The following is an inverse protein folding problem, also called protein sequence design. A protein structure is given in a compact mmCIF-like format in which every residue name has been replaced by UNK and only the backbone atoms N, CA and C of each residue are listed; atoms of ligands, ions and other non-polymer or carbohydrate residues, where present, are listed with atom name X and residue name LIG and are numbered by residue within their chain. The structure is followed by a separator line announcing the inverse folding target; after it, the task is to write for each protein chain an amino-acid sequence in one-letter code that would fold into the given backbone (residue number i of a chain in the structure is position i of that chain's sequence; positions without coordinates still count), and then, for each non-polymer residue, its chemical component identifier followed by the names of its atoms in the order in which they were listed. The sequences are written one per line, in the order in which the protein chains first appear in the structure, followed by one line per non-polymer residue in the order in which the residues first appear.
data_IF_123491972471
#
_entry.id   IF_123491972471
#
_cell.length_a   1.000
_cell.length_b   1.000
_cell.length_c   1.000
_cell.angle_alpha   90.00
_cell.angle_beta   90.00
_cell.angle_gamma   90.00
#
_symmetry.space_group_name_H-M   'P 1'
#
loop_
_entity.id
_entity.type
_entity.pdbx_description
1 polymer ?
#
# COMPACT_ATOMS: atom_id res chain seq x y z
N UNK A 1 18.44 -26.83 13.34
CA UNK A 1 17.72 -27.30 11.52
C UNK A 1 17.76 -25.60 11.71
N UNK A 2 18.57 -25.81 10.27
CA UNK A 2 18.06 -24.47 8.91
C UNK A 2 16.76 -24.32 8.87
N UNK A 3 16.43 -23.27 8.43
CA UNK A 3 15.21 -22.76 8.14
C UNK A 3 15.13 -23.31 6.90
N UNK A 4 13.50 -23.60 6.12
CA UNK A 4 13.77 -24.03 4.89
C UNK A 4 13.56 -22.39 3.59
N UNK A 5 14.97 -22.09 3.52
CA UNK A 5 15.37 -20.80 2.90
C UNK A 5 16.18 -21.57 1.49
N UNK A 6 16.37 -20.82 0.48
CA UNK A 6 16.74 -20.97 -0.57
C UNK A 6 17.01 -19.68 -1.81
N UNK A 7 18.04 -19.62 -2.11
CA UNK A 7 18.46 -18.30 -2.84
C UNK A 7 18.89 -18.50 -3.98
N UNK A 8 17.59 -18.21 -5.14
CA UNK A 8 17.80 -18.95 -6.65
C UNK A 8 18.06 -17.89 -7.74
N UNK A 9 18.24 -17.86 -9.15
CA UNK A 9 17.92 -16.87 -10.13
C UNK A 9 19.21 -16.48 -10.85
N UNK A 10 19.80 -15.48 -11.59
CA UNK A 10 20.26 -15.19 -11.98
C UNK A 10 21.34 -14.14 -11.19
N UNK A 11 22.52 -13.53 -11.35
CA UNK A 11 23.22 -12.73 -10.57
C UNK A 11 23.30 -11.48 -10.40
N UNK A 12 22.80 -11.34 -11.10
CA UNK A 12 22.11 -9.76 -11.27
C UNK A 12 20.63 -9.35 -10.72
N UNK A 13 20.16 -10.44 -10.52
CA UNK A 13 18.42 -10.21 -9.74
C UNK A 13 18.15 -11.59 -8.69
N UNK A 14 19.17 -11.98 -7.80
CA UNK A 14 18.85 -12.92 -6.59
C UNK A 14 17.67 -13.10 -6.02
N UNK A 15 16.88 -14.19 -6.38
CA UNK A 15 15.76 -14.08 -5.22
C UNK A 15 16.29 -15.47 -4.29
N UNK A 16 16.00 -14.65 -3.12
CA UNK A 16 15.76 -15.47 -1.98
C UNK A 16 14.26 -15.55 -1.63
N UNK A 17 13.96 -17.00 -1.25
CA UNK A 17 12.69 -17.76 -0.97
C UNK A 17 12.51 -18.69 0.32
N UNK A 18 11.95 -17.74 1.09
CA UNK A 18 11.47 -18.55 2.82
C UNK A 18 10.01 -18.91 2.38
N UNK A 19 9.92 -20.34 2.88
CA UNK A 19 8.76 -20.82 3.30
C UNK A 19 8.38 -22.44 3.56
N UNK A 20 7.07 -22.33 4.13
CA UNK A 20 6.60 -23.81 5.23
C UNK A 20 7.61 -23.77 6.78
N UNK A 21 7.56 -22.57 7.34
CA UNK A 21 8.28 -22.13 8.61
C UNK A 21 7.30 -22.21 9.18
N UNK A 22 7.43 -23.47 10.39
CA UNK A 22 6.23 -23.78 11.54
C UNK A 22 6.02 -23.04 12.80
N UNK A 23 7.11 -22.11 12.91
CA UNK A 23 7.03 -20.98 14.36
C UNK A 23 7.65 -20.05 14.03
N UNK A 24 7.85 -19.26 14.97
CA UNK A 24 8.83 -17.59 15.29
C UNK A 24 10.44 -18.15 15.28
N UNK A 25 10.46 -19.39 15.87
CA UNK A 25 12.45 -19.61 16.48
C UNK A 25 12.78 -19.77 15.27
N UNK A 26 11.51 -20.66 13.86
CA UNK A 26 12.35 -21.08 13.18
C UNK A 26 12.70 -20.14 12.39
N UNK A 27 11.57 -19.33 11.84
CA UNK A 27 11.61 -17.64 11.21
C UNK A 27 12.88 -16.83 11.76
N UNK A 28 13.09 -17.08 13.05
CA UNK A 28 14.04 -15.76 13.64
C UNK A 28 15.64 -16.92 13.44
N UNK A 29 15.77 -17.59 12.84
CA UNK A 29 17.09 -18.19 12.30
C UNK A 29 17.34 -17.75 10.95
N UNK A 30 16.12 -17.60 9.85
CA UNK A 30 16.69 -16.51 8.59
C UNK A 30 17.78 -15.63 8.97
N UNK A 31 18.13 -14.77 10.13
CA UNK A 31 19.02 -13.61 10.03
C UNK A 31 20.25 -14.36 10.37
N UNK A 32 20.17 -15.66 10.36
CA UNK A 32 21.91 -16.00 10.63
C UNK A 32 21.96 -16.82 9.46
N UNK A 33 20.97 -16.43 8.04
CA UNK A 33 21.93 -17.22 6.66
C UNK A 33 22.79 -16.44 6.28
N UNK A 34 23.60 -16.87 5.42
CA UNK A 34 24.53 -15.65 5.07
C UNK A 34 24.60 -15.85 3.56
N UNK A 35 24.26 -14.87 2.40
CA UNK A 35 24.07 -15.05 1.33
C UNK A 35 24.99 -13.81 0.37
N UNK A 36 25.43 -14.94 -0.35
CA UNK A 36 27.14 -14.86 -1.14
C UNK A 36 26.97 -13.12 -1.66
N UNK A 37 25.82 -12.71 -1.82
CA UNK A 37 25.47 -11.33 -2.67
C UNK A 37 24.79 -10.60 -1.44
N UNK A 38 25.02 -8.91 -1.60
CA UNK A 38 24.31 -8.59 -0.76
C UNK A 38 23.06 -7.33 -1.52
N UNK A 39 23.42 -7.51 -2.47
CA UNK A 39 22.35 -7.09 -3.31
C UNK A 39 21.25 -8.03 -4.12
N UNK A 40 19.96 -8.15 -3.35
CA UNK A 40 18.85 -9.00 -3.55
C UNK A 40 17.95 -8.47 -4.22
N UNK A 41 17.61 -9.05 -5.52
CA UNK A 41 16.51 -8.67 -6.59
C UNK A 41 15.09 -8.70 -5.76
N UNK A 42 14.97 -9.99 -5.27
CA UNK A 42 13.42 -10.29 -4.47
C UNK A 42 14.08 -11.01 -3.38
N UNK A 43 12.84 -10.71 -2.22
CA UNK A 43 13.14 -11.84 -1.15
C UNK A 43 11.48 -12.26 -1.17
N UNK A 44 11.24 -13.34 -0.70
CA UNK A 44 9.93 -14.12 -1.13
C UNK A 44 9.60 -14.85 0.53
N UNK A 45 8.56 -14.82 1.19
CA UNK A 45 8.34 -15.25 2.49
C UNK A 45 6.77 -15.69 2.55
N UNK A 46 6.58 -16.80 2.03
CA UNK A 46 4.83 -17.55 2.42
C UNK A 46 4.38 -18.69 3.06
N UNK A 47 3.58 -19.00 3.46
CA UNK A 47 3.32 -20.19 3.93
C UNK A 47 3.47 -20.70 5.11
N UNK A 48 4.02 -19.48 6.00
CA UNK A 48 4.66 -19.66 6.96
C UNK A 48 3.67 -19.42 8.25
N UNK A 49 3.98 -20.26 9.48
CA UNK A 49 2.49 -19.86 10.34
C UNK A 49 3.18 -18.57 11.75
N UNK A 50 3.67 -17.70 11.00
CA UNK A 50 4.21 -16.58 11.90
C UNK A 50 2.92 -15.85 12.38
N UNK A 51 3.40 -14.98 13.17
CA UNK A 51 2.13 -13.66 13.23
C UNK A 51 3.30 -11.99 13.63
N UNK A 52 4.24 -12.51 13.17
CA UNK A 52 4.60 -11.05 13.60
C UNK A 52 5.78 -10.88 12.79
N UNK A 53 6.66 -10.18 12.03
CA UNK A 53 7.60 -9.85 11.33
C UNK A 53 8.40 -9.01 12.01
N UNK A 54 9.84 -8.58 12.66
CA UNK A 54 10.24 -7.98 12.94
C UNK A 54 11.98 -8.11 12.51
N UNK A 55 12.57 -7.12 12.71
CA UNK A 55 14.05 -6.77 12.88
C UNK A 55 15.14 -7.92 13.11
N UNK A 56 14.40 -8.62 14.25
CA UNK A 56 15.25 -10.60 14.86
C UNK A 56 15.32 -11.25 13.62
N UNK A 57 14.45 -11.50 12.57
CA UNK A 57 14.34 -12.56 12.03
C UNK A 57 14.85 -11.90 9.84
N UNK A 58 15.27 -11.14 9.82
CA UNK A 58 15.99 -10.71 8.76
C UNK A 58 17.62 -10.09 8.99
N UNK A 59 18.70 -10.85 7.91
CA UNK A 59 19.71 -10.05 8.32
C UNK A 59 20.00 -9.18 7.41
N UNK A 60 20.82 -8.38 8.27
CA UNK A 60 20.56 -6.61 8.16
C UNK A 60 21.74 -6.26 7.12
N UNK A 61 22.65 -7.13 6.17
CA UNK A 61 23.36 -6.85 5.06
C UNK A 61 22.48 -6.77 3.86
N UNK A 62 21.38 -7.22 3.96
CA UNK A 62 20.61 -7.86 2.31
C UNK A 62 19.76 -6.39 2.55
N UNK A 63 20.58 -5.86 0.81
CA UNK A 63 19.84 -4.41 0.22
C UNK A 63 19.03 -5.36 -0.69
N UNK A 64 17.55 -5.49 -0.54
CA UNK A 64 16.41 -6.36 -1.14
C UNK A 64 15.12 -4.93 -2.48
N UNK A 65 15.85 -5.43 -3.22
CA UNK A 65 14.79 -4.82 -4.81
C UNK A 65 12.87 -4.79 -4.35
N UNK A 66 12.53 -5.78 -4.01
CA UNK A 66 11.08 -6.17 -3.52
C UNK A 66 11.40 -7.20 -2.92
N UNK A 67 10.56 -7.30 -1.39
CA UNK A 67 9.97 -7.83 -0.43
C UNK A 67 8.48 -8.35 -1.13
N UNK A 68 8.43 -9.43 -0.92
CA UNK A 68 7.16 -9.84 -0.43
C UNK A 68 6.90 -10.88 0.08
N UNK A 69 5.60 -10.65 0.87
CA UNK A 69 5.32 -11.65 2.06
C UNK A 69 3.87 -11.97 1.80
N UNK A 70 3.50 -13.06 1.44
CA UNK A 70 2.11 -13.90 1.17
C UNK A 70 2.06 -14.99 1.85
N UNK A 71 0.50 -15.47 2.23
CA UNK A 71 -0.11 -16.28 2.75
C UNK A 71 0.46 -16.94 4.00
N UNK A 72 0.54 -16.06 4.85
CA UNK A 72 1.11 -16.36 6.08
C UNK A 72 0.10 -15.54 7.03
N UNK A 73 0.09 -16.30 8.38
CA UNK A 73 -0.56 -15.53 9.31
C UNK A 73 -0.22 -14.13 10.04
N UNK A 74 0.55 -13.32 9.63
CA UNK A 74 1.10 -11.74 9.91
C UNK A 74 0.15 -10.74 10.34
N UNK A 75 0.07 -10.77 11.32
CA UNK A 75 -0.89 -9.08 11.87
C UNK A 75 -0.12 -8.30 12.25
N UNK A 76 1.15 -8.05 12.25
CA UNK A 76 2.23 -7.18 12.89
C UNK A 76 3.14 -7.30 12.18
N UNK A 77 3.92 -5.97 11.51
CA UNK A 77 5.32 -5.86 10.56
C UNK A 77 5.44 -5.00 11.46
N UNK A 78 6.85 -4.84 11.51
CA UNK A 78 8.01 -3.61 12.49
C UNK A 78 9.17 -3.40 11.04
N UNK A 79 8.39 -2.18 9.99
CA UNK A 79 9.16 -2.03 9.15
C UNK A 79 10.80 -2.37 8.95
N UNK A 80 11.68 -1.48 10.57
CA UNK A 80 12.89 -1.78 10.87
C UNK A 80 13.28 -2.62 10.12
N UNK A 81 12.63 -4.13 10.22
CA UNK A 81 13.17 -5.31 9.51
C UNK A 81 13.71 -5.35 8.57
N UNK A 82 13.41 -4.11 7.82
CA UNK A 82 13.68 -3.79 6.25
C UNK A 82 14.90 -2.83 6.10
N UNK A 83 15.41 -2.22 7.17
CA UNK A 83 15.56 -0.77 7.09
C UNK A 83 17.18 -0.76 6.12
N UNK A 84 17.73 -2.07 6.29
CA UNK A 84 19.28 -2.09 5.64
C UNK A 84 18.62 -1.78 3.48
N UNK A 85 17.12 -1.91 3.35
CA UNK A 85 17.08 -2.12 1.84
C UNK A 85 16.39 -0.44 1.51
N UNK A 86 16.60 0.44 2.78
CA UNK A 86 16.38 1.90 2.73
C UNK A 86 16.39 2.63 1.03
N UNK A 87 17.57 2.55 0.84
CA UNK A 87 17.81 3.01 -0.50
C UNK A 87 17.64 2.21 -1.86
N UNK A 88 17.14 0.86 -1.63
CA UNK A 88 17.12 -0.30 -2.86
C UNK A 88 15.40 -0.44 -3.19
N UNK A 89 14.99 -0.68 -1.99
CA UNK A 89 13.71 -1.25 -1.87
C UNK A 89 12.77 -0.09 -2.94
N UNK A 90 12.09 -1.41 -4.09
CA UNK A 90 11.19 -0.08 -4.94
C UNK A 90 10.05 -0.61 -4.72
N UNK A 91 9.68 -2.63 -4.28
CA UNK A 91 8.23 -2.72 -3.91
C UNK A 91 8.66 -3.41 -2.72
N UNK A 92 7.05 -2.80 -2.11
CA UNK A 92 6.92 -3.94 -0.85
C UNK A 92 5.05 -4.37 -0.94
N UNK A 93 5.37 -5.84 -0.97
CA UNK A 93 4.14 -6.89 -0.94
C UNK A 93 4.02 -7.30 0.31
N UNK A 94 2.70 -6.81 0.52
CA UNK A 94 2.52 -7.89 2.12
C UNK A 94 0.71 -8.11 1.75
N UNK A 95 0.78 -9.42 1.11
CA UNK A 95 -0.80 -9.33 0.40
C UNK A 95 -1.35 -10.73 1.09
N UNK A 96 -2.74 -10.97 1.30
CA UNK A 96 -3.26 -12.26 1.76
C UNK A 96 -3.00 -12.88 3.03
N UNK A 97 -2.08 -11.97 4.15
CA UNK A 97 -2.13 -11.77 5.44
C UNK A 97 -3.34 -11.59 6.13
N UNK A 98 -3.26 -11.33 7.37
CA UNK A 98 -4.24 -10.58 8.09
C UNK A 98 -3.50 -9.29 9.35
N UNK A 99 -2.80 -8.98 8.19
CA UNK A 99 -1.91 -7.64 8.84
C UNK A 99 -3.40 -6.61 9.64
N UNK A 100 -2.74 -5.86 10.92
CA UNK A 100 -4.09 -5.41 11.41
C UNK A 100 -3.41 -4.12 11.46
N UNK A 101 -2.34 -3.51 11.33
CA UNK A 101 -1.65 -1.99 12.05
C UNK A 101 -0.24 -2.61 10.90
N UNK A 102 -0.12 -1.02 10.66
CA UNK A 102 1.26 -0.75 9.68
C UNK A 102 1.31 0.75 10.11
N UNK A 103 2.26 1.02 10.52
CA UNK A 103 2.80 2.23 11.09
C UNK A 103 3.53 2.96 9.09
N UNK A 104 2.42 3.27 8.93
CA UNK A 104 2.74 4.20 6.84
C UNK A 104 3.71 4.98 7.63
N UNK A 105 3.74 5.80 8.80
CA UNK A 105 4.56 6.71 8.79
C UNK A 105 6.27 6.65 8.49
N UNK A 106 6.70 5.09 8.78
CA UNK A 106 7.92 4.54 8.67
C UNK A 106 8.11 4.03 7.43
N UNK A 107 7.21 4.24 6.49
CA UNK A 107 7.71 4.28 4.96
C UNK A 107 8.64 5.49 4.65
N UNK A 108 8.67 6.40 5.06
CA UNK A 108 9.30 7.68 4.98
C UNK A 108 11.42 7.12 4.89
N UNK A 109 11.14 5.98 5.46
CA UNK A 109 12.58 5.42 5.42
C UNK A 109 13.06 5.43 4.15
N UNK A 110 11.80 4.81 3.39
CA UNK A 110 12.54 3.83 2.11
C UNK A 110 12.36 4.78 0.94
N UNK A 111 13.11 5.29 0.79
CA UNK A 111 13.90 6.39 -0.31
C UNK A 111 13.47 6.41 -1.86
N UNK A 112 13.31 4.57 -1.96
CA UNK A 112 13.36 4.50 -3.49
C UNK A 112 11.91 3.42 -3.25
N UNK A 113 11.55 3.61 -2.69
CA UNK A 113 9.97 2.72 -2.79
C UNK A 113 9.00 3.49 -3.73
N UNK A 114 8.14 2.36 -4.97
CA UNK A 114 7.48 2.82 -5.64
C UNK A 114 6.12 2.42 -5.56
N UNK A 115 6.20 1.11 -4.87
CA UNK A 115 4.78 0.34 -4.92
C UNK A 115 4.57 -0.29 -3.76
N UNK A 116 3.41 -0.06 -3.02
CA UNK A 116 2.94 -0.80 -1.93
C UNK A 116 1.68 -1.16 -2.02
N UNK A 117 1.68 -2.68 -2.17
CA UNK A 117 1.18 -3.40 -2.11
C UNK A 117 0.38 -4.35 -0.78
N UNK A 118 -0.47 -3.96 -0.09
CA UNK A 118 -1.25 -4.41 0.98
C UNK A 118 -2.69 -4.81 0.92
N UNK A 119 -3.15 -5.57 0.11
CA UNK A 119 -4.76 -5.91 -0.50
C UNK A 119 -4.63 -7.24 0.04
N UNK A 120 -6.02 -7.63 0.41
CA UNK A 120 -5.83 -8.59 1.31
C UNK A 120 -5.64 -9.32 2.57
N UNK A 121 -6.27 -7.63 3.60
CA UNK A 121 -5.51 -7.80 5.02
C UNK A 121 -6.54 -7.64 5.76
N UNK A 122 -6.40 -7.22 6.84
CA UNK A 122 -7.29 -6.38 8.02
C UNK A 122 -7.29 -5.31 8.69
N UNK A 123 -6.04 -3.93 7.67
CA UNK A 123 -6.23 -2.84 8.31
C UNK A 123 -7.38 -2.23 8.26
N UNK A 124 -7.93 -1.78 9.46
CA UNK A 124 -8.91 -0.92 10.17
C UNK A 124 -8.77 0.76 9.75
N UNK A 125 -8.04 1.54 9.31
CA UNK A 125 -7.61 2.76 9.06
C UNK A 125 -6.47 3.37 8.57
N UNK A 126 -6.31 4.72 7.54
CA UNK A 126 -5.54 5.31 6.99
C UNK A 126 -5.40 6.60 8.10
N UNK A 127 -4.04 6.68 8.93
CA UNK A 127 -4.16 7.73 9.83
C UNK A 127 -4.00 8.99 9.20
N UNK A 128 -4.23 10.19 9.73
CA UNK A 128 -3.52 11.71 9.10
C UNK A 128 -2.25 11.78 9.15
N UNK A 129 -1.91 12.32 7.81
CA UNK A 129 -0.54 11.95 7.50
C UNK A 129 0.37 11.06 7.22
N UNK A 130 -0.61 10.05 7.24
CA UNK A 130 -0.34 8.64 6.93
C UNK A 130 1.26 8.57 6.41
N UNK A 131 1.93 8.87 5.35
CA UNK A 131 2.70 8.03 5.35
C UNK A 131 4.09 9.00 4.47
N UNK A 132 4.25 9.99 5.43
CA UNK A 132 5.12 11.23 5.46
C UNK A 132 5.69 11.65 3.93
N UNK A 133 6.81 12.04 3.90
CA UNK A 133 7.57 12.32 2.47
C UNK A 133 7.83 11.22 1.81
N UNK A 134 7.20 10.93 0.74
CA UNK A 134 7.68 9.67 -0.43
C UNK A 134 7.86 9.76 -1.61
N UNK A 135 8.39 10.56 -2.34
CA UNK A 135 8.19 11.35 -3.33
C UNK A 135 8.35 10.64 -4.54
N UNK A 136 8.71 9.39 -4.59
CA UNK A 136 8.95 8.20 -5.16
C UNK A 136 7.02 7.02 -5.36
N UNK A 137 6.56 7.11 -4.55
CA UNK A 137 5.41 6.25 -4.27
C UNK A 137 4.70 6.53 -5.32
N UNK A 138 4.12 5.88 -6.04
CA UNK A 138 3.51 5.32 -7.45
C UNK A 138 1.95 5.18 -7.32
N UNK A 139 2.65 4.11 -6.55
CA UNK A 139 0.98 3.16 -6.75
C UNK A 139 1.11 2.72 -5.28
N UNK A 140 -0.31 2.59 -4.48
CA UNK A 140 -0.99 1.92 -3.50
C UNK A 140 -1.95 0.82 -3.22
N UNK A 141 -2.14 -0.14 -3.14
CA UNK A 141 -3.15 -1.07 -2.91
C UNK A 141 -3.87 -1.57 -1.54
N UNK A 142 -4.23 -0.68 -1.66
CA UNK A 142 -5.01 -0.88 -0.09
C UNK A 142 -6.52 -1.69 0.09
N UNK A 143 -7.32 -2.39 -1.18
CA UNK A 143 -8.16 -3.24 -1.40
C UNK A 143 -8.31 -4.20 -0.56
N UNK A 144 -9.86 -4.91 -0.10
CA UNK A 144 -9.81 -6.02 0.06
C UNK A 144 -9.68 -6.19 1.58
N UNK A 145 -9.55 -4.62 2.41
CA UNK A 145 -9.12 -4.48 3.92
C UNK A 145 -10.67 -4.17 4.76
N UNK A 146 -10.35 -4.03 5.91
CA UNK A 146 -11.31 -3.27 6.82
C UNK A 146 -11.56 -1.89 7.21
N UNK A 147 -10.92 -0.74 6.10
CA UNK A 147 -10.78 0.46 6.21
C UNK A 147 -12.01 1.32 6.52
N UNK A 148 -12.36 2.30 7.52
CA UNK A 148 -13.37 2.14 8.28
C UNK A 148 -12.81 4.02 8.04
N UNK A 149 -11.87 4.51 7.95
CA UNK A 149 -11.36 5.84 8.32
C UNK A 149 -10.24 6.02 7.44
N UNK A 150 -10.78 7.21 6.84
CA UNK A 150 -9.21 7.49 6.17
C UNK A 150 -8.88 9.10 6.31
N UNK A 151 -7.48 9.25 7.44
CA UNK A 151 -7.35 10.91 7.74
C UNK A 151 -7.29 11.97 7.47
N UNK A 152 -7.24 12.79 7.60
CA UNK A 152 -7.01 14.25 6.52
C UNK A 152 -5.63 14.40 6.21
N UNK A 153 -5.43 14.57 5.06
CA UNK A 153 -4.32 14.77 4.49
C UNK A 153 -3.06 13.54 4.28
N UNK A 154 -3.90 11.97 4.30
CA UNK A 154 -3.35 11.24 4.46
C UNK A 154 -2.73 10.51 3.63
N UNK A 155 -2.65 10.90 2.64
CA UNK A 155 -1.87 11.17 1.08
C UNK A 155 -0.88 12.36 0.67
N UNK A 156 -0.80 13.21 1.47
CA UNK A 156 -1.07 14.88 1.23
C UNK A 156 0.87 14.69 0.33
N UNK A 157 1.67 13.94 1.35
CA UNK A 157 2.92 14.19 0.70
C UNK A 157 3.66 13.05 0.15
N UNK A 158 2.69 12.78 -0.74
CA UNK A 158 3.06 11.54 -2.07
C UNK A 158 2.67 12.53 -3.39
N UNK A 159 3.32 13.19 -3.87
CA UNK A 159 3.45 13.77 -5.21
C UNK A 159 3.51 13.07 -6.27
N UNK A 160 4.06 11.61 -6.51
CA UNK A 160 4.10 11.38 -7.38
C UNK A 160 2.93 9.92 -7.81
N UNK A 161 1.66 10.01 -6.38
CA UNK A 161 0.53 9.18 -6.58
C UNK A 161 -0.02 9.28 -7.59
N UNK A 162 -0.44 7.88 -8.42
CA UNK A 162 -1.29 7.97 -9.67
C UNK A 162 -1.97 6.92 -9.47
N UNK A 163 -1.71 5.98 -8.80
CA UNK A 163 -2.54 5.00 -8.87
C UNK A 163 -3.06 4.77 -7.10
N UNK A 164 -3.77 4.72 -6.55
CA UNK A 164 -4.42 4.45 -5.48
C UNK A 164 -5.92 3.11 -5.35
N UNK A 165 -5.74 1.96 -4.89
CA UNK A 165 -7.02 1.19 -5.13
C UNK A 165 -7.79 1.34 -3.27
N UNK A 166 -8.53 1.23 -3.09
CA UNK A 166 -9.24 1.42 -1.90
C UNK A 166 -10.54 0.83 -1.60
N UNK A 167 -11.08 0.01 -3.16
CA UNK A 167 -11.98 -0.90 -2.86
C UNK A 167 -12.42 -2.05 -2.15
N UNK A 168 -13.65 -2.61 -2.22
CA UNK A 168 -13.94 -3.79 -0.91
C UNK A 168 -13.53 -3.23 0.72
N UNK A 169 -13.47 -2.29 1.08
CA UNK A 169 -13.43 -1.48 2.07
C UNK A 169 -14.67 -1.42 2.99
N UNK A 170 -14.59 -0.86 3.96
CA UNK A 170 -15.41 -0.06 5.06
C UNK A 170 -16.18 1.38 5.16
N UNK A 171 -15.53 2.15 3.99
CA UNK A 171 -16.07 2.92 4.17
C UNK A 171 -16.96 4.40 4.12
N UNK A 172 -17.32 4.83 4.77
CA UNK A 172 -18.50 5.35 5.55
C UNK A 172 -18.73 6.75 4.76
N UNK A 173 -18.07 7.48 4.93
CA UNK A 173 -17.40 9.40 4.37
C UNK A 173 -16.24 9.25 4.22
N UNK A 174 -16.22 9.85 2.81
CA UNK A 174 -15.09 10.63 2.72
C UNK A 174 -15.06 12.08 3.59
N UNK A 175 -13.35 11.94 4.56
CA UNK A 175 -13.22 13.33 4.98
C UNK A 175 -12.95 14.26 4.57
N UNK A 176 -13.28 15.64 4.81
CA UNK A 176 -12.55 16.48 3.82
C UNK A 176 -10.71 16.68 3.85
N UNK A 177 -10.26 17.06 3.05
CA UNK A 177 -9.18 16.88 2.44
C UNK A 177 -8.23 15.39 2.49
N UNK A 178 -9.15 14.86 2.82
CA UNK A 178 -8.47 13.05 2.56
C UNK A 178 -7.50 12.57 1.27
N UNK A 179 -8.07 13.33 0.53
CA UNK A 179 -7.11 12.89 -1.35
C UNK A 179 -6.19 14.46 -1.15
N UNK A 180 -6.09 15.34 -0.88
CA UNK A 180 -5.74 16.85 -1.06
C UNK A 180 -4.23 16.04 -1.38
N UNK A 181 -3.51 16.92 -2.67
CA UNK A 181 -2.18 16.72 -2.58
C UNK A 181 -1.36 18.02 -2.46
N UNK A 182 -0.55 18.19 -1.88
CA UNK A 182 0.65 19.63 -1.80
C UNK A 182 1.17 19.59 -2.96
N UNK A 183 1.39 18.82 -4.20
CA UNK A 183 1.91 19.21 -5.43
C UNK A 183 0.76 18.02 -6.66
N UNK A 184 -0.45 18.74 -6.79
CA UNK A 184 -1.05 18.25 -8.28
C UNK A 184 -0.41 18.31 -9.01
N UNK A 185 -0.33 17.27 -10.15
CA UNK A 185 0.26 17.30 -11.11
C UNK A 185 0.08 18.29 -12.14
N UNK A 186 0.68 18.74 -13.01
CA UNK A 186 0.23 19.74 -13.96
C UNK A 186 -0.30 19.45 -15.63
N UNK A 187 -0.22 17.82 -15.10
CA UNK A 187 -1.01 17.31 -16.76
C UNK A 187 -1.86 16.51 -16.33
N UNK A 188 -2.75 16.06 -17.23
CA UNK A 188 -3.92 14.49 -16.75
C UNK A 188 -3.15 13.82 -16.81
N UNK A 189 -2.27 13.41 -17.88
CA UNK A 189 -1.55 11.61 -17.65
C UNK A 189 -0.81 11.11 -16.57
N UNK A 190 -0.21 12.49 -15.72
CA UNK A 190 -0.02 12.40 -14.35
C UNK A 190 -1.06 12.25 -13.26
N UNK A 191 -2.16 12.47 -13.36
CA UNK A 191 -3.47 12.35 -12.65
C UNK A 191 -4.06 10.95 -11.79
N UNK A 192 -4.29 11.48 -10.85
CA UNK A 192 -4.72 10.47 -9.76
C UNK A 192 -5.86 9.29 -10.49
N UNK A 193 -5.50 8.26 -10.02
CA UNK A 193 -6.72 6.62 -10.75
C UNK A 193 -6.89 6.33 -9.43
N UNK A 194 -7.98 7.03 -8.84
CA UNK A 194 -8.88 6.37 -7.57
C UNK A 194 -9.89 5.65 -7.08
N UNK A 195 -9.79 4.24 -7.11
CA UNK A 195 -11.24 3.31 -7.00
C UNK A 195 -11.79 3.00 -5.09
N UNK A 196 -12.72 3.51 -5.23
CA UNK A 196 -13.08 3.61 -4.30
C UNK A 196 -14.65 2.83 -4.16
N UNK A 197 -15.02 1.88 -4.92
CA UNK A 197 -16.22 1.31 -5.29
C UNK A 197 -16.24 -0.18 -4.24
N UNK A 198 -17.07 -0.35 -4.35
CA UNK A 198 -17.54 -1.70 -3.21
C UNK A 198 -17.20 -1.18 -1.57
N UNK A 199 -17.16 -0.20 -1.24
CA UNK A 199 -17.46 0.81 -0.25
C UNK A 199 -18.90 1.19 0.60
N UNK A 200 -18.91 1.27 1.84
CA UNK A 200 -20.61 1.60 2.23
C UNK A 200 -20.87 3.02 2.51
N UNK A 201 -20.13 3.83 1.63
CA UNK A 201 -19.63 5.72 1.63
C UNK A 201 -21.54 6.00 1.17
N UNK A 202 -22.12 6.35 1.93
CA UNK A 202 -23.26 7.11 2.08
C UNK A 202 -23.18 9.04 1.54
N UNK A 203 -21.61 9.29 2.43
CA UNK A 203 -21.43 11.26 2.42
C UNK A 203 -20.05 10.94 1.39
N UNK A 204 -19.71 12.28 0.77
CA UNK A 204 -18.82 12.79 0.58
C UNK A 204 -18.75 14.35 1.20
N UNK A 205 -17.77 14.55 2.17
CA UNK A 205 -17.27 15.94 2.14
C UNK A 205 -17.06 17.09 1.65
N UNK A 206 -17.71 18.34 1.60
CA UNK A 206 -17.35 19.49 0.54
C UNK A 206 -16.28 19.51 0.30
N UNK A 207 -14.53 19.44 0.93
CA UNK A 207 -13.42 19.54 0.60
C UNK A 207 -12.83 18.19 0.65
N UNK A 208 -13.25 17.06 0.26
CA UNK A 208 -12.65 15.89 0.50
C UNK A 208 -11.53 15.59 -0.49
N UNK A 209 -11.58 15.98 -1.77
CA UNK A 209 -11.33 16.33 -3.40
C UNK A 209 -10.58 17.40 -3.58
N UNK A 210 -10.33 18.72 -2.55
CA UNK A 210 -9.42 19.59 -2.37
C UNK A 210 -8.19 19.46 -3.25
N UNK A 211 -7.93 20.21 -4.21
CA UNK A 211 -6.68 20.06 -5.22
C UNK A 211 -6.01 18.70 -5.34
N UNK A 212 -7.12 18.05 -5.56
CA UNK A 212 -7.10 16.69 -6.21
C UNK A 212 -7.34 16.76 -7.86
N UNK A 213 -6.26 16.28 -8.50
CA UNK A 213 -6.85 16.20 -10.12
C UNK A 213 -6.80 14.62 -10.21
N UNK A 214 -8.03 14.23 -10.98
CA UNK A 214 -8.03 12.64 -11.36
C UNK A 214 -8.10 12.09 -12.63
N UNK A 215 -7.27 11.38 -13.00
CA UNK A 215 -7.46 10.73 -14.72
C UNK A 215 -9.31 9.82 -14.54
N UNK A 216 -9.45 9.27 -13.28
CA UNK A 216 -10.11 8.29 -12.94
C UNK A 216 -10.72 8.38 -11.19
N UNK A 217 -11.98 8.58 -10.99
CA UNK A 217 -12.68 8.35 -9.66
C UNK A 217 -13.64 7.22 -10.15
N UNK A 218 -13.11 5.80 -9.79
CA UNK A 218 -14.58 4.74 -9.12
C UNK A 218 -15.31 5.08 -8.00
N UNK A 219 -16.35 5.20 -7.81
CA UNK A 219 -17.50 5.77 -6.68
C UNK A 219 -18.81 4.15 -6.68
N UNK A 220 -18.79 3.80 -7.58
CA UNK A 220 -19.48 2.49 -7.78
C UNK A 220 -19.64 1.44 -6.74
N UNK A 221 -20.59 1.05 -6.73
CA UNK A 221 -21.48 0.38 -5.62
C UNK A 221 -21.39 0.53 -4.27
N UNK A 222 -21.27 2.02 -4.13
CA UNK A 222 -21.28 2.85 -2.49
C UNK A 222 -22.62 2.67 -2.22
N UNK A 223 -23.50 3.50 -1.33
CA UNK A 223 -24.73 3.67 -0.68
C UNK A 223 -24.45 5.15 -0.70
N UNK A 224 -24.44 5.67 -1.73
CA UNK A 224 -24.35 7.26 -2.16
C UNK A 224 -25.75 7.70 -2.47
N UNK A 225 -26.67 9.10 -1.85
CA UNK A 225 -28.19 9.46 -2.23
C UNK A 225 -28.08 10.30 -3.14
N UNK A 226 -26.65 11.47 -2.96
CA UNK A 226 -26.95 12.56 -3.56
C UNK A 226 -26.21 13.06 -3.65
N UNK A 227 -25.60 13.87 -5.13
CA UNK A 227 -24.25 14.05 -5.62
C UNK A 227 -24.74 15.64 -5.89
N UNK A 228 -23.55 16.58 -4.84
CA UNK A 228 -23.83 17.93 -5.38
C UNK A 228 -22.57 18.16 -5.98
N UNK A 229 -23.04 18.92 -7.64
CA UNK A 229 -22.05 19.56 -8.44
C UNK A 229 -20.75 19.83 -7.72
N UNK A 230 -20.49 20.59 -6.80
CA UNK A 230 -19.67 21.47 -6.09
C UNK A 230 -18.24 20.31 -5.69
N UNK A 231 -18.83 19.44 -5.63
CA UNK A 231 -17.87 18.14 -4.80
C UNK A 231 -16.64 17.76 -5.88
N UNK A 232 -17.50 17.62 -7.24
CA UNK A 232 -16.50 17.29 -8.64
C UNK A 232 -16.01 18.22 -9.48
N UNK A 233 -16.23 19.54 -9.40
CA UNK A 233 -15.64 20.78 -9.99
C UNK A 233 -14.50 20.23 -10.44
N UNK A 234 -13.50 19.50 -10.20
CA UNK A 234 -11.93 19.40 -10.70
C UNK A 234 -12.18 17.99 -11.88
N UNK A 235 -13.59 17.62 -11.60
CA UNK A 235 -13.48 16.17 -12.70
C UNK A 235 -14.99 16.63 -13.57
N UNK A 236 -16.17 17.19 -13.34
CA UNK A 236 -17.12 17.37 -14.08
C UNK A 236 -16.85 17.31 -15.77
N UNK A 237 -15.81 18.28 -15.86
CA UNK A 237 -15.79 17.99 -17.54
C UNK A 237 -14.88 16.94 -18.22
N UNK A 238 -14.44 15.76 -17.58
CA UNK A 238 -14.40 14.33 -17.93
C UNK A 238 -15.59 12.93 -17.66
N UNK A 239 -16.53 13.59 -16.80
CA UNK A 239 -17.39 12.58 -16.54
C UNK A 239 -18.43 12.06 -17.60
N UNK A 240 -18.26 10.30 -17.73
CA UNK A 240 -18.56 10.07 -19.35
C UNK A 240 -20.07 8.90 -18.81
N UNK A 241 -20.22 9.01 -17.77
CA UNK A 241 -21.56 8.03 -17.50
C UNK A 241 -21.79 8.35 -15.67
N UNK A 242 -22.91 9.00 -15.30
CA UNK A 242 -23.43 8.36 -14.11
C UNK A 242 -24.66 7.92 -14.33
N UNK A 243 -24.45 6.23 -14.48
CA UNK A 243 -25.65 5.31 -14.63
C UNK A 243 -25.12 4.17 -13.24
N UNK A 244 -25.91 4.05 -12.53
CA UNK A 244 -25.74 2.98 -11.75
C UNK A 244 -24.15 3.88 -10.02
N UNK A 245 -24.45 4.42 -9.89
CA UNK A 245 -23.28 5.58 -8.94
C UNK A 245 -21.69 5.17 -9.32
N UNK A 246 -21.90 4.08 -10.38
CA UNK A 246 -20.01 4.73 -10.78
C UNK A 246 -19.97 5.83 -11.84
N UNK A 247 -18.58 6.69 -11.63
CA UNK A 247 -18.11 8.03 -11.90
C UNK A 247 -17.12 6.69 -12.80
N UNK A 248 -17.48 7.32 -14.58
CA UNK A 248 -16.32 6.74 -15.07
C UNK A 248 -15.57 8.25 -15.65
N UNK A 249 -14.68 8.65 -15.08
CA UNK A 249 -13.88 9.57 -15.62
C UNK A 249 -12.93 9.35 -16.68
N UNK A 250 -12.95 9.86 -18.25
CA UNK A 250 -12.39 8.80 -19.14
C UNK A 250 -11.41 10.42 -19.81
#
# INVERSE_FOLDING_TARGET
MKPNCECMGPFIFPVITCKNLNDEKEAARIKRLRFPIGNIGKFSFFDSKITKFDSFKMPIELRIKFIQIERTKITEIDLFAFFASRFTLQRLQITHNNLKRLRFSDLRYFESLQYLDLYYNSLKSVEDNAFGFNPFLKSIDLSFNSISYIGSYAFYELPNLRNLDLRFNKLKIVNNNAFTSRMPPPNLHDSLTLDLSHNQMFLIAEDAFTRTVFKKLDLSHNRLKRFESKHFEPIVNTMVALREGTILVE
#
